data_IF_534820794830
#
_entry.id   IF_534820794830
#
_cell.length_a   1.000
_cell.length_b   1.000
_cell.length_c   1.000
_cell.angle_alpha   90.00
_cell.angle_beta   90.00
_cell.angle_gamma   90.00
#
_symmetry.space_group_name_H-M   'P 1'
#
loop_
_entity.id
_entity.type
_entity.pdbx_description
1 polymer ?
#
# COMPACT_ATOMS: atom_id res chain seq x y z
N UNK A 1 -21.68 28.03 44.64
CA UNK A 1 -20.21 28.37 44.61
C UNK A 1 -19.88 26.99 43.32
N UNK A 2 -20.55 25.69 43.08
CA UNK A 2 -20.72 24.98 42.71
C UNK A 2 -20.56 24.69 40.92
N UNK A 3 -21.69 26.04 40.35
CA UNK A 3 -21.48 26.50 39.02
C UNK A 3 -20.96 27.38 38.52
N UNK A 4 -19.61 28.18 39.18
CA UNK A 4 -18.84 29.10 38.64
C UNK A 4 -17.84 28.36 38.80
N UNK A 5 -17.23 26.95 39.18
CA UNK A 5 -15.93 26.11 39.20
C UNK A 5 -16.23 25.29 37.48
N UNK A 6 -17.77 25.16 37.65
CA UNK A 6 -17.97 23.91 36.74
C UNK A 6 -18.02 24.83 35.04
N UNK A 7 -18.57 26.28 34.86
CA UNK A 7 -18.32 26.87 33.72
C UNK A 7 -16.91 26.93 33.67
N UNK A 8 -16.00 27.14 34.32
CA UNK A 8 -14.53 27.45 34.03
C UNK A 8 -13.48 26.34 34.01
N UNK A 9 -13.62 25.08 34.18
CA UNK A 9 -13.36 23.77 33.95
C UNK A 9 -13.91 23.71 31.98
N UNK A 10 -15.35 23.99 32.09
CA UNK A 10 -15.58 24.13 30.54
C UNK A 10 -14.56 25.05 29.52
N UNK A 11 -14.61 26.00 29.95
CA UNK A 11 -13.91 27.43 29.03
C UNK A 11 -12.71 26.64 29.18
N UNK A 12 -11.88 26.43 30.00
CA UNK A 12 -10.56 25.72 29.80
C UNK A 12 -9.92 24.40 29.26
N UNK A 13 -11.62 23.74 29.21
CA UNK A 13 -10.97 22.26 28.35
C UNK A 13 -11.49 22.77 26.85
N UNK A 14 -11.83 23.57 26.57
CA UNK A 14 -12.61 23.90 25.39
C UNK A 14 -11.34 24.45 24.69
N UNK A 15 -10.48 25.39 25.75
CA UNK A 15 -9.05 26.13 25.15
C UNK A 15 -8.38 25.49 25.08
N UNK A 16 -8.04 24.28 25.11
CA UNK A 16 -6.84 22.90 25.05
C UNK A 16 -7.16 21.89 24.18
N UNK A 17 -8.64 21.64 24.10
CA UNK A 17 -9.03 20.40 23.11
C UNK A 17 -9.47 20.83 22.20
N UNK A 18 -9.94 22.24 21.45
CA UNK A 18 -10.36 22.77 20.53
C UNK A 18 -8.96 23.01 19.38
N UNK A 19 -7.68 23.61 19.90
CA UNK A 19 -6.51 23.48 19.43
C UNK A 19 -6.08 22.26 18.90
N UNK A 20 -6.22 21.27 20.36
CA UNK A 20 -5.45 20.36 20.08
C UNK A 20 -6.15 19.24 18.74
N UNK A 21 -7.88 19.41 18.25
CA UNK A 21 -8.31 19.01 17.53
C UNK A 21 -8.39 19.59 16.35
N UNK A 22 -7.69 20.70 15.91
CA UNK A 22 -7.43 21.12 14.57
C UNK A 22 -6.19 20.89 14.04
N UNK A 23 -5.39 20.95 15.30
CA UNK A 23 -4.03 20.41 15.23
C UNK A 23 -4.17 18.97 14.20
N UNK A 24 -5.05 18.35 15.07
CA UNK A 24 -4.99 16.69 14.12
C UNK A 24 -5.77 16.78 12.94
N UNK A 25 -6.93 17.54 12.53
CA UNK A 25 -7.44 17.75 11.57
C UNK A 25 -6.43 18.19 10.41
N UNK A 26 -5.82 19.43 10.52
CA UNK A 26 -4.61 19.80 9.79
C UNK A 26 -3.64 19.08 10.10
N UNK A 27 -3.04 18.26 10.81
CA UNK A 27 -2.22 16.66 10.73
C UNK A 27 -2.50 15.76 9.79
N UNK A 28 -4.04 15.20 9.86
CA UNK A 28 -4.58 14.29 8.86
C UNK A 28 -4.60 15.23 6.95
N UNK A 29 -4.66 16.31 7.02
CA UNK A 29 -4.92 16.85 5.70
C UNK A 29 -3.77 16.64 5.31
N UNK A 30 -2.75 17.62 6.02
CA UNK A 30 -1.17 17.75 5.60
C UNK A 30 -0.42 16.79 5.13
N UNK A 31 -0.81 15.50 5.67
CA UNK A 31 -0.32 14.12 5.60
C UNK A 31 -0.75 13.84 4.19
N UNK A 32 -1.82 13.77 4.39
CA UNK A 32 -3.07 13.98 2.88
C UNK A 32 -2.73 14.31 1.81
N UNK A 33 -2.80 15.57 1.94
CA UNK A 33 -1.87 16.05 0.75
C UNK A 33 -0.54 15.74 -0.01
N UNK A 34 0.20 16.18 0.86
CA UNK A 34 1.52 15.51 0.80
C UNK A 34 1.64 14.08 0.20
N UNK A 35 0.54 13.07 0.16
CA UNK A 35 0.83 11.81 -0.51
C UNK A 35 0.16 11.89 -1.57
N UNK A 36 -0.87 12.77 -1.69
CA UNK A 36 -1.55 12.99 -2.90
C UNK A 36 -0.35 13.77 -3.58
N UNK A 37 0.04 15.01 -3.21
CA UNK A 37 0.86 15.68 -4.31
C UNK A 37 1.67 15.11 -4.92
N UNK A 38 2.39 14.12 -4.36
CA UNK A 38 3.93 13.25 -4.43
C UNK A 38 3.63 11.95 -5.61
N UNK A 39 2.10 12.16 -5.93
CA UNK A 39 1.96 10.91 -6.57
C UNK A 39 1.41 11.15 -8.24
N UNK A 40 1.44 12.92 -7.66
CA UNK A 40 1.37 13.33 -9.19
C UNK A 40 2.12 13.63 -10.61
N UNK A 41 1.83 12.86 -11.71
CA UNK A 41 2.63 12.39 -12.74
C UNK A 41 2.99 10.79 -12.08
N UNK A 42 3.03 10.09 -11.61
CA UNK A 42 3.28 8.74 -11.33
C UNK A 42 2.41 7.49 -11.59
N UNK A 43 0.87 7.91 -11.15
CA UNK A 43 -0.14 6.98 -11.12
C UNK A 43 -0.85 6.77 -12.75
N UNK A 44 -0.82 5.59 -13.11
CA UNK A 44 -1.03 5.20 -14.38
C UNK A 44 -2.44 4.12 -14.27
N UNK A 45 -3.37 4.58 -15.27
CA UNK A 45 -4.37 3.36 -15.62
C UNK A 45 -4.68 2.69 -17.04
N UNK A 46 -3.78 4.38 -17.89
CA UNK A 46 -3.70 3.11 -19.07
C UNK A 46 -2.63 2.37 -19.49
N UNK A 47 -2.30 1.84 -19.75
CA UNK A 47 -1.43 0.65 -19.73
C UNK A 47 -0.32 0.94 -21.09
N UNK A 48 -0.89 2.11 -21.83
CA UNK A 48 -0.28 2.61 -23.31
C UNK A 48 1.01 3.21 -23.13
N UNK A 49 0.57 4.29 -22.24
CA UNK A 49 1.07 5.64 -21.70
C UNK A 49 2.18 5.03 -19.89
N UNK A 50 2.10 4.16 -19.48
CA UNK A 50 2.84 3.20 -18.87
C UNK A 50 4.18 2.79 -18.94
N UNK A 51 5.44 3.41 -18.36
CA UNK A 51 6.60 2.95 -18.58
C UNK A 51 7.05 1.89 -18.53
N UNK A 52 7.90 1.22 -19.00
CA UNK A 52 8.23 -0.32 -18.75
C UNK A 52 9.09 -0.26 -17.76
N UNK A 53 9.16 -0.99 -16.53
CA UNK A 53 10.12 -1.44 -15.66
C UNK A 53 10.16 -2.97 -15.97
N UNK A 54 10.87 -3.53 -15.48
CA UNK A 54 11.28 -4.85 -16.07
C UNK A 54 10.62 -6.06 -14.29
N UNK A 55 10.12 -4.92 -12.77
CA UNK A 55 10.10 -5.57 -12.19
C UNK A 55 8.66 -4.54 -11.50
N UNK A 56 7.29 -5.79 -11.93
CA UNK A 56 6.42 -5.00 -10.95
C UNK A 56 6.03 -5.50 -9.70
N UNK A 57 5.67 -4.98 -8.86
CA UNK A 57 5.11 -5.14 -7.54
C UNK A 57 4.38 -5.23 -6.91
N UNK A 58 3.69 -6.23 -6.68
CA UNK A 58 2.39 -6.27 -6.52
C UNK A 58 1.91 -6.67 -5.02
N UNK A 59 1.15 -5.09 -4.35
CA UNK A 59 0.97 -5.31 -2.95
C UNK A 59 -0.01 -6.03 -2.81
N UNK A 60 0.20 -7.26 -1.72
CA UNK A 60 -0.87 -7.86 -1.07
C UNK A 60 -1.96 -7.84 -0.97
N UNK A 61 -3.23 -8.24 -0.82
CA UNK A 61 -4.79 -8.32 0.21
C UNK A 61 -5.15 -9.43 0.08
N UNK A 62 -6.00 -9.94 0.96
CA UNK A 62 -6.60 -11.12 1.14
C UNK A 62 -7.35 -11.78 -0.12
N UNK A 63 -7.09 -12.99 -0.46
CA UNK A 63 -8.05 -13.46 -2.12
C UNK A 63 -9.83 -13.89 -1.05
N UNK A 64 -10.19 -13.89 -0.25
CA UNK A 64 -11.43 -13.93 0.30
C UNK A 64 -12.04 -12.85 0.85
N UNK A 65 -13.27 -12.50 0.91
CA UNK A 65 -13.81 -12.30 1.73
C UNK A 65 -14.06 -12.36 3.36
N UNK A 66 -14.84 -12.29 5.06
CA UNK A 66 -14.88 -12.22 5.60
C UNK A 66 -15.90 -13.73 5.67
N UNK A 67 -16.15 -13.97 4.94
CA UNK A 67 -17.20 -15.67 4.75
C UNK A 67 -15.66 -16.32 4.38
N UNK A 68 -14.57 -16.33 3.74
CA UNK A 68 -14.08 -17.22 3.29
C UNK A 68 -14.29 -17.82 2.07
N UNK A 69 -15.01 -17.72 1.82
CA UNK A 69 -15.57 -18.21 0.33
C UNK A 69 -15.70 -16.79 -1.18
N UNK A 70 -16.31 -16.01 -0.50
CA UNK A 70 -16.64 -15.17 -1.73
C UNK A 70 -15.51 -14.33 -2.10
N UNK A 71 -15.12 -14.12 -3.20
CA UNK A 71 -13.35 -13.60 -3.89
C UNK A 71 -13.37 -12.18 -3.26
N UNK A 72 -12.34 -11.29 -2.75
CA UNK A 72 -12.34 -10.15 -2.93
C UNK A 72 -11.87 -9.41 -4.13
N UNK A 73 -13.01 -8.54 -4.16
CA UNK A 73 -12.81 -7.71 -5.26
C UNK A 73 -11.55 -7.04 -5.54
N UNK A 74 -11.15 -6.67 -4.50
CA UNK A 74 -9.70 -5.43 -4.85
C UNK A 74 -8.37 -6.72 -5.19
N UNK A 75 -8.53 -8.04 -4.61
CA UNK A 75 -7.82 -9.39 -4.91
C UNK A 75 -7.61 -9.45 -6.57
N UNK A 76 -8.93 -9.44 -7.09
CA UNK A 76 -8.87 -9.77 -8.37
C UNK A 76 -8.68 -8.68 -9.10
N UNK A 77 -9.23 -7.69 -9.23
CA UNK A 77 -8.59 -6.63 -9.51
C UNK A 77 -7.24 -6.71 -10.47
N UNK A 78 -6.48 -6.82 -9.09
CA UNK A 78 -4.84 -6.41 -8.91
C UNK A 78 -4.45 -7.56 -9.84
N UNK A 79 -4.80 -8.68 -9.71
CA UNK A 79 -4.66 -10.35 -10.51
C UNK A 79 -5.09 -9.65 -11.64
N UNK A 80 -5.71 -9.11 -12.15
CA UNK A 80 -6.37 -8.99 -13.61
C UNK A 80 -5.40 -7.50 -14.38
N UNK A 81 -4.43 -6.79 -13.24
CA UNK A 81 -3.59 -5.59 -13.45
C UNK A 81 -2.52 -6.17 -13.74
N UNK A 82 -1.78 -7.20 -12.84
CA UNK A 82 -0.72 -8.21 -13.06
C UNK A 82 -0.56 -8.83 -14.19
N UNK A 83 -1.46 -9.01 -14.74
CA UNK A 83 -1.87 -10.40 -15.62
C UNK A 83 -1.55 -9.01 -16.97
N UNK A 84 -2.53 -8.52 -17.06
CA UNK A 84 -2.56 -7.38 -18.62
C UNK A 84 -0.93 -6.77 -18.63
N UNK A 85 -0.36 -6.02 -17.23
CA UNK A 85 0.87 -5.80 -17.65
C UNK A 85 1.95 -6.80 -17.77
N UNK A 86 2.21 -7.65 -17.89
CA UNK A 86 2.99 -9.06 -18.05
C UNK A 86 2.00 -9.26 -19.50
N UNK A 87 1.36 -9.99 -19.88
CA UNK A 87 0.98 -10.13 -21.14
C UNK A 87 1.14 -8.34 -22.21
N UNK A 88 1.29 -7.66 -22.02
CA UNK A 88 1.35 -6.56 -22.63
C UNK A 88 2.91 -5.82 -22.61
N UNK A 89 3.77 -6.73 -22.01
CA UNK A 89 5.42 -6.62 -21.66
C UNK A 89 5.86 -5.50 -21.34
N UNK A 90 4.73 -4.87 -20.31
CA UNK A 90 5.39 -3.59 -19.56
C UNK A 90 5.68 -4.01 -18.25
N UNK A 91 5.86 -4.96 -17.95
CA UNK A 91 6.87 -5.74 -16.79
C UNK A 91 6.81 -7.09 -16.95
N UNK A 92 8.84 -7.93 -16.70
CA UNK A 92 8.68 -9.18 -17.00
C UNK A 92 8.63 -10.06 -16.11
N UNK A 93 9.19 -9.17 -14.48
CA UNK A 93 9.15 -10.29 -13.26
C UNK A 93 7.76 -9.57 -12.78
N UNK A 94 6.89 -10.66 -11.90
CA UNK A 94 6.31 -10.12 -10.52
C UNK A 94 6.94 -10.22 -9.22
N UNK A 95 7.15 -8.82 -8.59
CA UNK A 95 7.48 -9.71 -6.75
C UNK A 95 5.82 -9.18 -6.43
N UNK A 96 5.35 -10.38 -5.48
CA UNK A 96 4.66 -10.41 -5.13
C UNK A 96 4.74 -10.71 -3.53
N UNK A 97 4.32 -9.03 -3.09
CA UNK A 97 4.78 -8.93 -1.56
C UNK A 97 3.26 -8.88 -0.95
N UNK A 98 2.99 -9.61 -0.21
CA UNK A 98 2.12 -10.04 1.20
C UNK A 98 2.28 -10.89 2.18
N UNK A 99 1.09 -10.74 3.09
CA UNK A 99 1.38 -11.32 4.70
C UNK A 99 1.23 -13.05 4.49
N UNK A 100 1.80 -13.32 5.46
CA UNK A 100 2.27 -15.12 5.74
C UNK A 100 2.62 -14.98 7.29
N UNK A 101 1.53 -14.44 8.02
CA UNK A 101 1.83 -14.16 9.55
C UNK A 101 1.09 -15.26 9.84
N UNK A 102 -0.07 -16.06 9.20
CA UNK A 102 -1.24 -17.16 10.06
C UNK A 102 -0.73 -18.04 9.79
N UNK A 103 -1.35 -19.29 10.14
CA UNK A 103 -1.63 -20.36 9.96
C UNK A 103 -2.85 -20.77 8.37
N UNK A 104 -2.35 -21.30 7.63
CA UNK A 104 -3.01 -21.31 6.48
C UNK A 104 -3.53 -20.17 5.85
N UNK A 105 -3.22 -18.71 5.96
CA UNK A 105 -2.93 -17.62 5.41
C UNK A 105 -1.43 -17.36 4.49
N UNK A 106 -1.39 -16.99 3.23
CA UNK A 106 -0.52 -17.00 2.56
C UNK A 106 -0.99 -16.45 1.10
N UNK A 107 -0.85 -14.71 1.45
CA UNK A 107 -1.21 -14.09 0.23
C UNK A 107 -0.53 -14.24 -1.11
N UNK A 108 1.10 -14.25 -0.93
CA UNK A 108 1.91 -14.47 -1.95
C UNK A 108 1.52 -15.56 -2.76
N UNK A 109 1.54 -16.63 -2.00
CA UNK A 109 1.00 -18.05 -2.53
C UNK A 109 -0.25 -18.16 -2.99
N UNK A 110 -0.93 -17.07 -2.47
CA UNK A 110 -2.45 -17.85 -3.17
C UNK A 110 -2.18 -16.76 -4.73
N UNK A 111 -1.89 -15.89 -4.39
CA UNK A 111 -1.33 -14.53 -6.50
C UNK A 111 -0.65 -15.68 -7.00
N UNK A 112 0.57 -16.76 -6.38
CA UNK A 112 1.21 -16.91 -7.69
C UNK A 112 0.36 -18.44 -8.15
N UNK A 113 -0.26 -19.11 -7.29
CA UNK A 113 -1.93 -19.96 -7.81
C UNK A 113 -1.96 -19.75 -9.20
N UNK A 114 -2.97 -18.01 -9.01
CA UNK A 114 -3.70 -17.57 -9.70
C UNK A 114 -3.20 -17.33 -10.64
N UNK A 115 -1.32 -16.54 -10.96
CA UNK A 115 -1.12 -16.54 -11.55
C UNK A 115 -0.68 -17.35 -13.15
N UNK A 116 -0.12 -18.77 -12.10
CA UNK A 116 -0.29 -20.03 -12.95
C UNK A 116 -1.31 -20.50 -14.05
N UNK A 117 -2.46 -20.24 -12.80
CA UNK A 117 -3.96 -20.65 -13.35
C UNK A 117 -4.30 -19.51 -14.99
N UNK A 118 -3.33 -18.43 -15.13
CA UNK A 118 -3.62 -17.58 -15.91
C UNK A 118 -2.48 -17.31 -16.95
N UNK A 119 -1.84 -18.65 -16.37
CA UNK A 119 -0.39 -18.73 -18.03
C UNK A 119 0.57 -18.07 -17.63
N UNK A 120 1.00 -17.24 -16.08
CA UNK A 120 2.07 -16.64 -16.28
C UNK A 120 3.49 -17.70 -15.59
N UNK A 121 4.53 -17.92 -16.22
CA UNK A 121 5.15 -19.08 -15.98
C UNK A 121 5.60 -18.49 -14.60
N UNK A 122 6.15 -19.64 -13.72
CA UNK A 122 7.04 -19.29 -12.68
C UNK A 122 8.00 -18.77 -12.20
N UNK A 123 9.25 -18.32 -13.45
CA UNK A 123 10.18 -18.21 -13.95
C UNK A 123 10.16 -16.60 -13.92
N UNK A 124 9.01 -16.43 -13.59
CA UNK A 124 8.46 -14.91 -14.44
C UNK A 124 8.16 -14.11 -12.62
N UNK A 125 7.70 -14.80 -11.14
CA UNK A 125 7.50 -15.12 -10.25
C UNK A 125 8.29 -15.13 -8.95
N UNK A 126 8.42 -14.07 -7.70
CA UNK A 126 9.09 -14.02 -7.12
C UNK A 126 8.42 -13.40 -5.82
N UNK A 127 8.04 -14.37 -4.96
CA UNK A 127 6.96 -14.49 -3.62
C UNK A 127 7.60 -13.67 -2.48
N UNK A 128 7.40 -12.39 -1.98
CA UNK A 128 7.83 -11.55 -0.67
C UNK A 128 6.63 -11.80 0.24
N UNK A 129 7.26 -13.08 1.28
CA UNK A 129 6.00 -13.90 2.61
C UNK A 129 6.32 -12.50 3.87
N UNK A 130 7.08 -11.38 3.33
CA UNK A 130 7.07 -10.54 4.64
C UNK A 130 6.84 -9.18 4.87
N UNK A 131 5.96 -9.22 3.23
CA UNK A 131 4.97 -7.85 2.97
C UNK A 131 4.27 -7.72 4.09
N UNK A 132 3.91 -7.26 5.44
CA UNK A 132 3.01 -7.54 6.38
C UNK A 132 2.06 -6.04 6.52
N UNK A 133 2.88 -4.83 6.19
CA UNK A 133 2.26 -3.76 5.41
C UNK A 133 3.19 -3.03 4.19
N UNK A 134 2.28 -1.87 3.87
CA UNK A 134 2.63 -1.07 2.56
C UNK A 134 4.13 -0.71 3.03
N UNK A 135 4.58 -0.42 3.91
CA UNK A 135 5.71 0.33 4.23
C UNK A 135 7.24 -0.95 4.37
N UNK A 136 6.46 -2.11 4.87
CA UNK A 136 7.29 -3.37 4.82
C UNK A 136 7.99 -3.65 3.19
N UNK A 137 6.63 -4.01 2.39
CA UNK A 137 6.42 -4.23 1.43
C UNK A 137 7.68 -3.81 0.06
N UNK A 138 7.65 -2.02 0.83
CA UNK A 138 7.97 -1.18 -0.31
C UNK A 138 9.40 -1.23 0.06
N UNK A 139 10.42 -1.43 1.33
CA UNK A 139 11.98 -1.15 1.89
C UNK A 139 12.29 -2.60 1.04
N UNK A 140 11.34 -3.60 1.63
CA UNK A 140 12.67 -4.87 1.14
C UNK A 140 12.43 -4.86 0.10
N UNK A 141 11.53 -4.75 -1.11
CA UNK A 141 10.91 -4.36 -2.87
C UNK A 141 13.05 -4.15 -3.23
N UNK A 142 13.60 -2.85 -1.90
CA UNK A 142 14.65 -2.18 -2.54
C UNK A 142 15.76 -3.00 -2.13
N UNK A 143 15.55 -3.35 -0.28
CA UNK A 143 17.00 -3.55 0.19
C UNK A 143 17.18 -5.18 0.26
N UNK A 144 15.79 -6.14 -0.31
CA UNK A 144 16.19 -7.25 -0.08
C UNK A 144 16.17 -7.90 -1.48
N UNK A 145 15.12 -7.14 -2.34
CA UNK A 145 14.63 -8.17 -3.26
C UNK A 145 15.93 -7.06 -5.17
N UNK A 146 16.87 -5.89 -4.40
CA UNK A 146 17.78 -5.17 -4.56
C UNK A 146 17.41 -4.40 -5.87
N UNK A 147 15.75 -4.09 -5.93
CA UNK A 147 15.27 -3.32 -7.13
C UNK A 147 15.68 -1.48 -7.12
N UNK A 148 15.63 -1.00 -8.40
CA UNK A 148 16.11 0.56 -7.87
C UNK A 148 14.62 1.03 -8.99
N UNK A 149 14.16 -0.09 -9.56
CA UNK A 149 12.73 0.57 -10.50
C UNK A 149 12.21 0.07 -11.06
N UNK A 150 10.82 0.20 -10.28
CA UNK A 150 9.41 -0.60 -10.27
C UNK A 150 8.25 -0.13 -10.29
N UNK A 151 7.65 -1.10 -11.27
CA UNK A 151 5.72 -0.33 -11.29
C UNK A 151 5.03 -1.32 -10.04
N UNK A 152 4.80 -0.45 -9.39
CA UNK A 152 3.98 -0.76 -8.12
C UNK A 152 2.46 -0.75 -8.85
N UNK A 153 1.97 -2.08 -8.13
CA UNK A 153 0.63 -2.59 -8.87
C UNK A 153 -0.55 -2.42 -7.35
N UNK A 154 -1.07 -1.77 -7.45
CA UNK A 154 -2.97 -2.22 -6.63
C UNK A 154 -3.91 -0.92 -6.87
N UNK A 155 -4.49 -0.50 -5.70
CA UNK A 155 -5.61 0.52 -5.66
C UNK A 155 -5.23 1.82 -5.68
N UNK A 156 -5.26 2.83 -6.16
CA UNK A 156 -5.35 4.32 -6.32
C UNK A 156 -4.94 4.74 -5.15
N UNK A 157 -5.68 4.46 -3.86
CA UNK A 157 -5.63 5.02 -2.69
C UNK A 157 -4.04 4.41 -2.08
N UNK A 158 -3.97 2.82 -2.42
CA UNK A 158 -2.50 2.28 -1.54
C UNK A 158 -1.53 2.57 -3.04
N UNK A 159 -1.41 2.62 -4.11
CA UNK A 159 -0.57 3.02 -5.03
C UNK A 159 0.25 4.85 -4.49
N UNK A 160 -0.59 5.76 -4.18
CA UNK A 160 -0.42 6.88 -3.55
C UNK A 160 0.42 6.75 -2.28
N UNK A 161 0.16 5.66 -1.58
CA UNK A 161 0.74 5.52 -0.14
C UNK A 161 2.27 4.57 -0.69
N UNK A 162 2.15 3.74 -1.06
CA UNK A 162 3.42 3.22 -1.67
C UNK A 162 4.31 3.65 -2.37
N UNK A 163 3.81 4.59 -3.48
CA UNK A 163 4.75 6.13 -3.69
C UNK A 163 5.77 6.56 -3.03
N UNK A 164 4.69 7.31 -2.02
CA UNK A 164 5.35 7.98 -1.48
C UNK A 164 6.45 7.44 -0.38
N UNK A 165 6.13 6.56 0.39
CA UNK A 165 7.04 5.54 0.91
C UNK A 165 8.36 5.33 -0.53
N UNK A 166 8.24 4.93 -1.29
CA UNK A 166 9.50 4.37 -2.64
C UNK A 166 9.98 5.78 -2.64
N UNK A 167 9.72 6.61 -2.77
CA UNK A 167 10.07 8.21 -2.93
C UNK A 167 11.10 8.52 -2.09
N UNK A 168 10.50 8.39 -0.69
CA UNK A 168 11.71 8.79 0.79
C UNK A 168 12.54 7.55 0.83
N UNK A 169 12.95 6.11 0.61
CA UNK A 169 13.62 5.57 0.45
C UNK A 169 14.75 5.67 -0.90
N UNK A 170 14.09 6.43 -1.41
CA UNK A 170 14.82 6.70 -2.83
C UNK A 170 14.65 5.27 -4.05
N UNK A 171 13.77 4.60 -3.83
CA UNK A 171 13.14 3.75 -5.08
C UNK A 171 12.35 4.67 -6.03
N UNK A 172 13.06 4.85 -7.26
CA UNK A 172 11.93 4.72 -8.27
C UNK A 172 10.90 3.97 -8.42
N UNK A 173 9.64 4.59 -8.50
CA UNK A 173 8.65 3.57 -8.85
C UNK A 173 7.50 5.00 -9.50
N UNK A 174 7.39 4.41 -10.60
CA UNK A 174 5.90 4.41 -10.99
C UNK A 174 4.70 3.46 -10.66
N UNK A 175 3.25 3.78 -10.61
CA UNK A 175 2.35 3.20 -10.17
C UNK A 175 1.05 2.91 -11.07
N UNK A 176 0.74 1.47 -11.37
CA UNK A 176 -0.57 1.05 -12.05
C UNK A 176 -1.78 0.91 -11.55
N UNK A 177 -2.69 1.30 -11.55
CA UNK A 177 -3.74 1.41 -10.52
C UNK A 177 -4.99 -0.06 -11.51
N UNK A 178 -4.87 -0.61 -10.67
CA UNK A 178 -5.97 -1.53 -10.25
C UNK A 178 -7.39 -0.74 -10.13
N UNK A 179 -8.57 -1.65 -10.72
CA UNK A 179 -9.61 -1.14 -10.60
C UNK A 179 -10.20 -1.03 -9.87
N UNK A 180 -10.73 -0.30 -9.23
CA UNK A 180 -10.97 0.13 -7.96
C UNK A 180 -12.56 -0.85 -7.55
N UNK A 181 -12.88 -0.61 -6.09
CA UNK A 181 -13.96 -1.42 -5.75
C UNK A 181 -15.03 0.21 -5.49
N UNK A 182 -16.52 -0.23 -5.97
CA UNK A 182 -17.48 0.81 -5.61
C UNK A 182 -17.91 0.89 -4.60
N UNK A 183 -18.24 2.45 -3.98
CA UNK A 183 -17.92 3.20 -3.08
C UNK A 183 -19.04 1.93 -1.62
N UNK A 184 -19.28 0.71 -2.04
CA UNK A 184 -20.32 0.52 -0.35
C UNK A 184 -19.94 0.22 0.19
N UNK A 185 -18.09 0.12 0.70
CA UNK A 185 -17.33 0.31 1.81
C UNK A 185 -16.80 1.30 1.76
N UNK A 186 -17.10 2.56 1.15
CA UNK A 186 -16.02 3.87 1.09
C UNK A 186 -15.72 4.33 2.64
N UNK A 187 -16.51 4.64 3.27
CA UNK A 187 -16.15 5.51 4.41
C UNK A 187 -15.34 4.65 5.68
N UNK A 188 -15.14 2.94 6.15
CA UNK A 188 -14.60 2.31 6.43
C UNK A 188 -13.17 2.39 5.86
N UNK A 189 -12.61 2.53 4.17
CA UNK A 189 -11.67 2.30 3.51
C UNK A 189 -11.38 3.93 3.79
N UNK A 190 -12.12 5.12 3.84
CA UNK A 190 -11.77 6.27 3.64
C UNK A 190 -10.95 6.71 4.72
N UNK A 191 -11.83 6.74 5.81
CA UNK A 191 -10.51 6.57 7.63
C UNK A 191 -9.72 5.76 7.74
N UNK A 192 -9.69 4.73 7.23
CA UNK A 192 -8.43 3.76 7.44
C UNK A 192 -7.30 4.23 6.66
N UNK A 193 -7.44 4.49 5.22
CA UNK A 193 -6.56 5.13 4.52
C UNK A 193 -5.89 6.54 5.38
N UNK A 194 -6.96 7.24 6.14
CA UNK A 194 -6.54 8.50 6.33
C UNK A 194 -5.74 8.22 7.66
N UNK A 195 -5.90 7.32 8.39
CA UNK A 195 -5.35 6.88 9.78
C UNK A 195 -3.74 6.37 9.39
N UNK A 196 -3.86 5.52 8.03
CA UNK A 196 -2.55 4.59 7.58
C UNK A 196 -1.37 5.59 6.76
N UNK A 197 -1.75 6.84 6.32
CA UNK A 197 -1.48 7.94 6.14
C UNK A 197 -0.72 8.39 6.81
N UNK A 198 -1.01 8.78 8.35
CA UNK A 198 -0.71 9.69 9.23
C UNK A 198 0.42 8.67 10.29
N UNK A 199 0.00 6.99 10.33
CA UNK A 199 0.88 5.81 10.83
C UNK A 199 2.35 5.96 9.86
N UNK A 200 1.85 6.09 8.40
CA UNK A 200 3.28 6.04 7.18
C UNK A 200 3.87 6.98 7.78
N UNK A 201 3.73 8.36 8.55
CA UNK A 201 4.70 9.74 8.50
C UNK A 201 5.23 9.82 9.83
N UNK A 202 4.25 8.77 10.36
CA UNK A 202 5.17 8.38 12.67
C UNK A 202 5.94 7.46 12.13
N UNK A 203 5.66 6.67 11.00
CA UNK A 203 7.16 5.72 10.74
C UNK A 203 8.43 5.93 10.16
N UNK A 204 7.93 6.70 9.07
CA UNK A 204 8.90 7.22 8.14
C UNK A 204 10.01 8.61 9.22
N UNK A 205 9.45 9.50 9.76
CA UNK A 205 10.01 11.16 10.19
C UNK A 205 10.44 10.94 11.70
N UNK A 206 9.31 9.71 12.37
CA UNK A 206 9.28 9.72 13.87
C UNK A 206 10.43 8.65 14.57
N UNK A 207 9.49 7.17 13.90
CA UNK A 207 10.36 6.20 14.71
C UNK A 207 11.16 5.83 13.72
N UNK A 208 11.10 5.83 12.51
CA UNK A 208 12.25 4.91 11.67
C UNK A 208 12.36 4.15 11.73
N UNK A 209 11.23 3.48 11.96
CA UNK A 209 10.43 2.22 11.55
C UNK A 209 10.95 0.96 10.45
N UNK A 210 11.62 -0.25 10.84
CA UNK A 210 12.34 -0.58 10.23
C UNK A 210 11.30 -1.70 9.99
N UNK A 211 11.33 -2.38 8.96
CA UNK A 211 10.67 -3.91 8.18
C UNK A 211 10.68 -4.85 8.71
N UNK A 212 9.63 -5.52 9.73
CA UNK A 212 9.35 -6.66 10.67
C UNK A 212 10.44 -7.77 10.33
N UNK A 213 10.71 -7.82 9.14
CA UNK A 213 11.48 -8.87 9.29
C UNK A 213 12.68 -8.34 7.88
N UNK A 214 13.86 -8.46 8.02
CA UNK A 214 15.38 -8.08 6.98
C UNK A 214 15.89 -9.36 6.45
N UNK A 215 15.53 -10.38 5.88
CA UNK A 215 16.36 -11.32 5.18
C UNK A 215 17.56 -10.97 4.23
N UNK A 216 18.05 -12.22 3.77
CA UNK A 216 19.09 -12.50 2.86
C UNK A 216 18.86 -11.67 1.77
N UNK A 217 19.51 -11.12 0.95
CA UNK A 217 19.51 -10.07 -0.11
C UNK A 217 18.97 -11.75 -1.11
N UNK A 218 17.77 -11.51 -2.04
CA UNK A 218 17.60 -12.05 -3.33
C UNK A 218 17.19 -11.67 -4.49
N UNK A 219 18.12 -11.91 -5.37
CA UNK A 219 18.78 -11.62 -6.83
C UNK A 219 17.12 -11.42 -7.65
N UNK A 220 16.53 -10.91 -8.63
CA UNK A 220 15.65 -11.19 -9.37
C UNK A 220 15.75 -11.18 -10.56
N UNK A 221 16.85 -12.07 -10.73
CA UNK A 221 16.85 -12.83 -12.71
C UNK A 221 16.51 -12.37 -13.80
#
# INVERSE_FOLDING_TARGET
MQRFTFLFTKKLLLRIYLPLFILLIALVFGCSYAVDKNAEGKLYSDINILPYNKVGLLLGTCKTMDDRVTINPFWKYRAEAVYKLWKAKKIDKVLISGDNGWHGYNEPQDFMDTFRAMGIPDSCMVCDFAGFRTHDSVIRCKEIFGQQNVTIISQPFHNKRALFIAQKIGLYAVAFNANDVSFRNGLYTFFREKAARVLMFLDLYVLHTQPHFLGKKININ
#
